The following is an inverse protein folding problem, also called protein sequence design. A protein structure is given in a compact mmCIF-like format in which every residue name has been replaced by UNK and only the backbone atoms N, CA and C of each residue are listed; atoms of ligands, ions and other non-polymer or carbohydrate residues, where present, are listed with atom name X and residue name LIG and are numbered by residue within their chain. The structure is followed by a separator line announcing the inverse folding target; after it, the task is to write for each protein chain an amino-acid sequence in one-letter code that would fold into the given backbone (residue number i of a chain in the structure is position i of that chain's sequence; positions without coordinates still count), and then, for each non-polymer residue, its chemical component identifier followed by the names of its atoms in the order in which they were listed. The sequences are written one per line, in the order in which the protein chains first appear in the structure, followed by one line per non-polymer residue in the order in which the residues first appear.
data_IF_416122923600
#
_entry.id   IF_416122923600
#
_cell.length_a   1.000
_cell.length_b   1.000
_cell.length_c   1.000
_cell.angle_alpha   90.00
_cell.angle_beta   90.00
_cell.angle_gamma   90.00
#
_symmetry.space_group_name_H-M   'P 1'
#
loop_
_entity.id
_entity.type
_entity.pdbx_description
1 polymer ?
#
# COMPACT_ATOMS: atom_id res chain seq x y z
N UNK A 1 0.80 5.45 -15.81
CA UNK A 1 1.42 4.01 -15.27
C UNK A 1 1.12 2.73 -15.55
N UNK A 2 -0.51 2.70 -15.95
CA UNK A 2 -1.10 1.57 -16.52
C UNK A 2 -0.79 1.06 -17.85
N UNK A 3 -0.11 1.86 -18.84
CA UNK A 3 0.61 1.35 -19.89
C UNK A 3 2.04 0.70 -19.48
N UNK A 4 2.54 1.10 -18.52
CA UNK A 4 3.77 0.78 -18.57
C UNK A 4 3.66 -0.16 -17.48
N UNK A 5 2.65 -0.30 -16.54
CA UNK A 5 2.48 -1.91 -15.91
C UNK A 5 2.03 -3.05 -17.01
N UNK A 6 1.52 -2.52 -17.78
CA UNK A 6 1.12 -3.77 -18.96
C UNK A 6 1.90 -3.61 -19.70
N UNK A 7 3.04 -2.94 -20.44
CA UNK A 7 4.22 -3.61 -21.14
C UNK A 7 5.35 -4.01 -20.01
N UNK A 8 5.18 -3.69 -18.79
CA UNK A 8 5.96 -5.29 -17.83
C UNK A 8 5.49 -6.48 -18.01
N UNK A 9 4.24 -5.85 -17.56
CA UNK A 9 3.22 -7.47 -18.04
C UNK A 9 3.72 -8.41 -19.15
N UNK A 10 3.54 -7.68 -20.22
CA UNK A 10 4.04 -8.26 -21.83
C UNK A 10 4.83 -9.03 -21.77
N UNK A 11 5.79 -8.28 -21.26
CA UNK A 11 7.57 -8.73 -21.55
C UNK A 11 8.14 -9.73 -20.41
N UNK A 12 6.77 -10.08 -19.83
CA UNK A 12 7.23 -10.87 -18.63
C UNK A 12 7.82 -10.71 -17.08
N UNK A 13 8.26 -9.71 -17.02
CA UNK A 13 8.92 -9.00 -16.08
C UNK A 13 8.05 -8.74 -14.66
N UNK A 14 6.56 -8.71 -14.62
CA UNK A 14 5.85 -8.71 -13.40
C UNK A 14 4.90 -9.58 -13.74
N UNK A 15 4.95 -10.93 -13.11
CA UNK A 15 3.88 -11.40 -13.35
C UNK A 15 2.59 -11.32 -12.62
N UNK A 16 1.16 -11.62 -13.17
CA UNK A 16 -0.15 -11.35 -12.83
C UNK A 16 -0.27 -11.45 -11.40
N UNK A 17 0.33 -11.28 -10.32
CA UNK A 17 -0.05 -11.35 -8.93
C UNK A 17 -0.09 -10.05 -8.03
N UNK A 18 -0.94 -9.98 -7.17
CA UNK A 18 -0.70 -8.71 -6.03
C UNK A 18 0.48 -8.51 -4.80
N UNK A 19 1.25 -9.53 -5.45
CA UNK A 19 2.26 -9.50 -4.65
C UNK A 19 3.68 -9.37 -5.25
N UNK A 20 3.63 -9.44 -6.66
CA UNK A 20 4.71 -9.10 -7.69
C UNK A 20 4.92 -7.64 -7.95
N UNK A 21 2.88 -7.39 -8.21
CA UNK A 21 2.92 -6.23 -8.08
C UNK A 21 3.70 -5.54 -6.82
N UNK A 22 3.48 -5.74 -5.77
CA UNK A 22 3.73 -5.05 -4.94
C UNK A 22 5.39 -4.88 -4.56
N UNK A 23 5.42 -5.90 -5.12
CA UNK A 23 7.44 -6.10 -5.23
C UNK A 23 7.84 -5.04 -5.74
N UNK A 24 7.47 -4.95 -7.53
CA UNK A 24 7.66 -3.81 -8.28
C UNK A 24 7.52 -2.68 -7.78
N UNK A 25 6.40 -2.18 -7.02
CA UNK A 25 5.81 -0.57 -6.92
C UNK A 25 7.35 -0.39 -5.43
N UNK A 26 7.58 -1.49 -4.55
CA UNK A 26 8.65 -0.99 -3.93
C UNK A 26 10.06 -1.23 -3.67
N UNK A 27 10.09 -1.73 -4.98
CA UNK A 27 11.51 -2.30 -5.34
C UNK A 27 11.89 -1.75 -6.39
N UNK A 28 11.46 -0.91 -7.50
CA UNK A 28 11.35 -0.18 -8.62
C UNK A 28 12.94 1.31 -8.04
N UNK A 29 13.94 0.86 -9.04
CA UNK A 29 14.65 2.48 -8.52
C UNK A 29 13.79 3.85 -9.02
N UNK A 30 14.12 4.61 -8.77
CA UNK A 30 13.44 6.48 -9.34
C UNK A 30 11.81 5.67 -10.03
N UNK A 31 10.86 5.02 -9.11
CA UNK A 31 9.77 4.93 -9.65
C UNK A 31 8.65 6.48 -9.09
N UNK A 32 7.72 7.12 -9.95
CA UNK A 32 7.58 8.41 -8.66
C UNK A 32 6.52 7.64 -7.82
N UNK A 33 6.98 8.76 -6.54
CA UNK A 33 6.52 7.85 -5.08
C UNK A 33 4.48 8.72 -5.77
N UNK A 34 4.79 9.50 -6.49
CA UNK A 34 3.30 10.38 -6.96
C UNK A 34 2.69 9.67 -7.03
N UNK A 35 3.06 8.73 -8.50
CA UNK A 35 2.28 7.88 -9.22
C UNK A 35 2.04 6.40 -8.74
N UNK A 36 2.71 5.94 -7.42
CA UNK A 36 2.80 4.87 -6.42
C UNK A 36 1.71 5.23 -5.68
N UNK A 37 1.29 6.58 -5.19
CA UNK A 37 0.30 6.82 -4.43
C UNK A 37 -0.77 6.71 -5.19
N UNK A 38 -0.97 7.52 -6.37
CA UNK A 38 -2.30 7.65 -7.18
C UNK A 38 -2.62 6.17 -7.91
N UNK A 39 -1.97 4.90 -7.91
CA UNK A 39 -2.18 3.87 -8.05
C UNK A 39 -2.72 3.10 -7.09
N UNK A 40 -2.52 3.32 -5.62
CA UNK A 40 -2.61 2.24 -4.85
C UNK A 40 -3.73 2.48 -4.19
N UNK A 41 -4.34 4.17 -4.53
CA UNK A 41 -5.69 4.87 -4.13
C UNK A 41 -6.62 4.49 -5.01
N UNK A 42 -6.09 3.58 -5.98
CA UNK A 42 -7.79 3.33 -6.74
C UNK A 42 -8.22 2.57 -6.19
N UNK A 43 -10.07 2.45 -6.10
CA UNK A 43 -10.58 1.29 -5.66
C UNK A 43 -10.59 0.35 -6.35
N UNK A 44 -9.96 -0.07 -7.13
CA UNK A 44 -9.40 -1.43 -8.33
C UNK A 44 -8.41 -1.85 -7.88
N UNK A 45 -7.75 -1.23 -7.20
CA UNK A 45 -6.42 -1.18 -6.49
C UNK A 45 -6.26 -1.80 -5.18
N UNK A 46 -7.53 -2.14 -4.56
CA UNK A 46 -7.77 -2.45 -2.80
C UNK A 46 -6.72 -3.15 -2.24
N UNK A 47 -6.70 -4.55 -3.06
CA UNK A 47 -6.03 -5.65 -2.53
C UNK A 47 -4.55 -5.08 -2.38
N UNK A 48 -4.18 -4.69 -3.66
CA UNK A 48 -2.41 -4.41 -3.99
C UNK A 48 -2.37 -3.24 -2.74
N UNK A 49 -3.17 -2.34 -2.44
CA UNK A 49 -3.02 -1.51 -1.25
C UNK A 49 -2.66 -1.77 0.02
N UNK A 50 -3.40 -2.78 0.67
CA UNK A 50 -4.19 -4.07 1.49
C UNK A 50 -2.77 -4.70 1.62
N UNK A 51 -2.01 -5.42 0.24
CA UNK A 51 -0.69 -5.92 0.58
C UNK A 51 0.23 -5.14 0.64
N UNK A 52 0.07 -4.19 -0.29
CA UNK A 52 1.60 -3.37 0.07
C UNK A 52 1.90 -2.67 1.34
N UNK A 53 0.75 -2.51 2.22
CA UNK A 53 0.75 -2.03 4.11
C UNK A 53 1.25 -2.82 4.63
N UNK A 54 0.83 -4.50 4.22
CA UNK A 54 1.07 -5.33 5.34
C UNK A 54 2.14 -6.02 5.19
N UNK A 55 3.46 -5.63 4.21
CA UNK A 55 4.74 -5.31 3.58
C UNK A 55 5.47 -4.73 4.84
N UNK A 56 4.81 -3.75 5.41
CA UNK A 56 5.00 -3.02 6.71
C UNK A 56 5.58 -3.67 7.91
N UNK A 57 6.37 -3.15 8.49
CA UNK A 57 6.53 -3.89 10.34
C UNK A 57 6.10 -2.82 11.21
N UNK A 58 4.60 -2.65 11.32
CA UNK A 58 4.55 -1.75 12.26
C UNK A 58 4.30 -2.22 14.12
N UNK A 59 4.97 -3.79 14.44
CA UNK A 59 5.15 -3.92 15.62
C UNK A 59 6.01 -3.07 16.71
N UNK A 60 5.74 -2.84 17.80
CA UNK A 60 6.16 -1.78 18.67
C UNK A 60 6.66 -0.50 17.70
N UNK A 61 5.76 -0.12 17.10
CA UNK A 61 5.72 1.83 16.43
C UNK A 61 4.59 1.98 17.45
N UNK A 62 5.19 3.28 17.20
CA UNK A 62 4.31 4.80 17.67
C UNK A 62 3.49 4.73 16.53
N UNK A 63 2.37 5.44 16.68
CA UNK A 63 1.68 6.17 15.25
C UNK A 63 2.29 6.44 14.21
N UNK A 64 2.39 7.81 15.19
CA UNK A 64 3.58 8.43 14.24
C UNK A 64 5.12 7.79 13.73
N UNK A 65 5.62 6.87 13.78
CA UNK A 65 6.67 6.57 13.10
C UNK A 65 6.20 5.73 12.23
N UNK A 66 4.91 4.88 12.47
CA UNK A 66 4.42 3.82 11.09
C UNK A 66 3.84 5.12 10.07
N UNK A 67 3.22 6.17 10.37
CA UNK A 67 3.28 7.12 9.72
C UNK A 67 4.18 7.62 9.08
N UNK A 68 5.01 7.70 9.51
CA UNK A 68 6.53 8.45 8.66
C UNK A 68 6.97 7.07 7.75
N UNK A 69 7.02 5.64 7.98
CA UNK A 69 7.16 4.64 7.27
C UNK A 69 6.21 4.63 5.84
N UNK A 70 4.78 4.61 6.15
CA UNK A 70 4.12 5.20 5.38
C UNK A 70 4.38 6.25 3.94
N UNK A 71 4.37 7.90 4.99
CA UNK A 71 5.11 8.68 3.90
C UNK A 71 6.21 8.84 3.04
N UNK A 72 7.26 7.93 4.01
CA UNK A 72 8.16 8.27 3.15
C UNK A 72 8.13 7.27 2.08
N UNK A 73 7.25 5.96 2.01
CA UNK A 73 6.80 5.36 0.79
C UNK A 73 6.76 5.44 -0.35
N UNK A 74 5.35 6.33 -0.19
CA UNK A 74 4.48 7.17 -1.17
C UNK A 74 4.07 8.52 -0.97
N UNK A 75 3.80 9.41 -1.91
CA UNK A 75 3.12 10.31 -1.65
C UNK A 75 1.76 10.67 -1.79
N UNK A 76 0.64 10.84 -0.52
CA UNK A 76 -0.44 10.88 -0.77
C UNK A 76 -1.07 11.80 -1.94
N UNK A 77 -2.34 11.16 -2.36
CA UNK A 77 -2.74 11.66 -3.56
C UNK A 77 -3.65 12.74 -3.07
N UNK A 78 -4.24 13.96 -3.58
CA UNK A 78 -4.86 15.19 -3.48
C UNK A 78 -6.28 14.71 -2.93
N UNK A 79 -6.96 13.67 -3.64
CA UNK A 79 -8.38 13.43 -3.63
C UNK A 79 -9.28 13.13 -2.43
N UNK A 80 -10.02 13.55 -2.21
CA UNK A 80 -10.12 13.47 -0.27
C UNK A 80 -10.50 12.07 -0.49
N UNK A 81 -11.41 10.88 -1.00
CA UNK A 81 -11.87 9.89 -1.07
C UNK A 81 -10.39 8.95 -1.18
N UNK A 82 -9.29 9.11 -1.82
CA UNK A 82 -8.31 8.67 -2.07
C UNK A 82 -7.70 8.34 -0.60
N UNK A 83 -7.53 9.94 -0.40
CA UNK A 83 -6.81 9.78 1.15
C UNK A 83 -7.40 8.85 1.84
N UNK A 84 -8.50 8.61 2.13
CA UNK A 84 -9.30 8.35 3.35
C UNK A 84 -9.23 6.84 3.34
N UNK A 85 -8.92 5.96 1.85
CA UNK A 85 -9.04 4.43 1.90
C UNK A 85 -7.47 4.56 2.22
N UNK A 86 -6.48 5.22 1.84
CA UNK A 86 -5.32 5.11 2.42
C UNK A 86 -5.39 4.71 3.99
N UNK A 87 -5.79 5.81 4.42
CA UNK A 87 -5.89 6.26 5.90
C UNK A 87 -6.70 5.21 6.86
N UNK A 88 -7.88 4.49 6.25
CA UNK A 88 -8.86 3.23 6.64
C UNK A 88 -7.84 2.20 6.81
N UNK A 89 -7.51 2.05 5.81
CA UNK A 89 -6.37 0.47 5.14
C UNK A 89 -5.35 0.78 6.30
N UNK A 90 -4.23 1.54 6.41
CA UNK A 90 -3.44 1.63 7.16
C UNK A 90 -3.56 1.75 8.58
N UNK A 91 -5.12 2.08 9.30
CA UNK A 91 -5.92 2.19 10.49
C UNK A 91 -6.00 0.83 10.65
N UNK A 92 -6.41 0.56 10.00
CA UNK A 92 -6.88 -1.12 9.69
C UNK A 92 -5.50 -2.24 10.48
N UNK A 93 -4.71 -1.96 9.31
CA UNK A 93 -3.13 -2.68 9.33
C UNK A 93 -2.13 -2.31 10.89
N UNK A 94 -2.40 -0.96 10.94
CA UNK A 94 -1.37 -0.49 11.98
C UNK A 94 -1.92 -1.15 13.02
N UNK A 95 -3.51 -1.20 13.48
CA UNK A 95 -4.02 -2.00 14.77
C UNK A 95 -4.13 -3.25 15.32
N UNK A 96 -4.19 -3.93 13.87
CA UNK A 96 -3.70 -5.69 13.73
C UNK A 96 -2.68 -5.99 13.90
N UNK A 97 -1.73 -5.11 13.88
CA UNK A 97 0.03 -5.35 13.89
C UNK A 97 0.25 -4.87 15.24
N UNK A 98 -0.02 -4.02 15.81
CA UNK A 98 -0.46 -3.13 17.18
C UNK A 98 -0.49 -3.81 18.12
N UNK A 99 -1.59 -4.56 18.21
CA UNK A 99 -2.47 -5.61 19.14
C UNK A 99 -2.89 -6.81 18.37
N UNK A 100 -1.60 -7.67 18.70
CA UNK A 100 -2.13 -9.10 18.17
C UNK A 100 -3.22 -10.00 18.66
N UNK A 101 -3.57 -9.48 19.97
CA UNK A 101 -4.96 -9.83 20.93
C UNK A 101 -6.28 -9.77 20.62
N UNK A 102 -6.63 -8.82 19.64
CA UNK A 102 -7.75 -8.10 19.45
C UNK A 102 -8.01 -8.84 18.19
N UNK A 103 -7.25 -9.38 17.18
CA UNK A 103 -7.92 -10.13 15.67
C UNK A 103 -9.53 -10.49 15.69
N UNK A 104 -10.06 -10.56 16.29
CA UNK A 104 -11.51 -11.21 16.47
C UNK A 104 -12.66 -10.43 16.47
N UNK A 105 -12.56 -8.90 16.41
CA UNK A 105 -13.87 -8.47 16.51
C UNK A 105 -13.82 -6.93 15.65
N UNK A 106 -13.25 -7.14 14.28
CA UNK A 106 -13.19 -5.68 13.68
C UNK A 106 -14.02 -5.72 12.09
N UNK A 107 -14.92 -7.13 12.29
CA UNK A 107 -15.88 -6.67 11.33
C UNK A 107 -17.48 -6.67 11.71
N UNK A 108 -17.58 -5.26 12.09
CA UNK A 108 -18.94 -4.94 12.21
C UNK A 108 -19.36 -4.29 11.18
#
# INVERSE_FOLDING_TARGET
MKKGIEFFKEKGIIKDSVKEMVKFLKQTPNLSKKMIGEYLAKPTNGECLEEYLNDFNFRNKRLDEALRLLLESFRLPGESQQIERIVETFSKIYFNESNPSKKKNFLL
#
